data_IF_745095247795
#
_entry.id   IF_745095247795
#
_cell.length_a   1.000
_cell.length_b   1.000
_cell.length_c   1.000
_cell.angle_alpha   90.00
_cell.angle_beta   90.00
_cell.angle_gamma   90.00
#
_symmetry.space_group_name_H-M   'P 1'
#
loop_
_entity.id
_entity.type
_entity.pdbx_description
1 polymer ?
#
# COMPACT_ATOMS: atom_id res chain seq x y z
N UNK A 1 22.57 7.73 -33.72
CA UNK A 1 21.83 8.35 -34.49
C UNK A 1 21.21 7.37 -35.71
N UNK A 2 21.12 6.07 -36.05
CA UNK A 2 21.12 5.01 -37.20
C UNK A 2 19.50 5.06 -36.91
N UNK A 3 18.61 5.35 -36.29
CA UNK A 3 17.48 5.06 -36.47
C UNK A 3 16.66 5.58 -37.60
N UNK A 4 16.72 6.50 -37.93
CA UNK A 4 16.27 8.03 -38.72
C UNK A 4 16.89 7.26 -40.06
N UNK A 5 17.42 6.96 -40.91
CA UNK A 5 18.06 6.39 -42.04
C UNK A 5 17.25 5.44 -42.27
N UNK A 6 17.42 4.19 -41.44
CA UNK A 6 16.40 2.82 -41.70
C UNK A 6 15.77 3.18 -42.07
N UNK A 7 14.79 4.04 -41.78
CA UNK A 7 13.06 4.52 -41.99
C UNK A 7 12.93 5.08 -43.44
N UNK A 8 14.15 6.10 -43.74
CA UNK A 8 13.75 7.01 -45.02
C UNK A 8 14.07 5.81 -45.88
N UNK A 9 14.82 4.81 -46.11
CA UNK A 9 15.02 4.11 -47.28
C UNK A 9 14.24 2.61 -46.93
N UNK A 10 12.81 2.62 -46.31
CA UNK A 10 11.94 1.66 -46.06
C UNK A 10 11.23 2.72 -46.71
N UNK A 11 10.50 4.62 -46.52
CA UNK A 11 9.46 4.90 -47.22
C UNK A 11 10.10 5.47 -48.49
N UNK A 12 11.44 5.84 -49.09
CA UNK A 12 11.86 5.49 -50.92
C UNK A 12 11.33 4.28 -51.49
N UNK A 13 11.77 3.24 -50.64
CA UNK A 13 12.01 2.15 -51.37
C UNK A 13 10.10 1.76 -51.55
N UNK A 14 9.00 2.02 -50.80
CA UNK A 14 7.86 1.83 -50.97
C UNK A 14 7.10 3.49 -51.93
N UNK A 15 7.70 4.67 -51.89
CA UNK A 15 7.59 5.40 -53.08
C UNK A 15 7.94 4.95 -54.23
N UNK A 16 9.20 4.41 -54.46
CA UNK A 16 9.29 3.77 -55.91
C UNK A 16 8.41 2.78 -56.18
N UNK A 17 8.02 2.05 -55.60
CA UNK A 17 6.72 0.88 -55.88
C UNK A 17 5.77 1.32 -56.39
N UNK A 18 5.32 2.54 -55.72
CA UNK A 18 4.14 2.90 -56.04
C UNK A 18 4.03 3.41 -57.00
N UNK A 19 4.93 4.07 -57.60
CA UNK A 19 5.26 5.09 -58.68
C UNK A 19 5.02 4.13 -60.05
N UNK A 20 6.08 3.05 -59.67
CA UNK A 20 6.53 2.01 -60.96
C UNK A 20 5.19 1.50 -61.17
N UNK A 21 3.92 0.99 -59.97
CA UNK A 21 2.48 0.33 -60.32
C UNK A 21 1.67 1.47 -60.77
N UNK A 22 1.97 2.69 -60.54
CA UNK A 22 1.28 3.56 -61.26
C UNK A 22 1.29 3.82 -62.59
N UNK A 23 2.70 3.77 -63.11
CA UNK A 23 3.45 4.14 -64.64
C UNK A 23 2.60 2.52 -65.20
N UNK A 24 2.89 1.50 -64.69
CA UNK A 24 2.42 0.09 -65.18
C UNK A 24 1.08 0.29 -65.59
N UNK A 25 -0.39 0.67 -64.76
CA UNK A 25 -1.30 0.71 -64.91
C UNK A 25 -1.55 1.93 -66.02
N UNK A 26 -1.30 2.63 -65.97
CA UNK A 26 -1.23 3.63 -67.10
C UNK A 26 -1.00 3.38 -68.52
N UNK A 27 0.21 2.59 -68.45
CA UNK A 27 0.80 2.00 -69.90
C UNK A 27 -0.53 1.37 -70.21
N UNK A 28 -0.80 0.09 -69.51
CA UNK A 28 -1.68 -1.03 -69.92
C UNK A 28 -3.06 -0.22 -69.86
N UNK A 29 -3.96 0.88 -69.75
CA UNK A 29 -5.03 1.81 -70.10
C UNK A 29 -4.57 2.34 -71.75
N UNK A 30 -3.40 3.08 -71.30
CA UNK A 30 -3.35 3.60 -73.17
C UNK A 30 -3.25 2.40 -73.95
N UNK A 31 -2.84 1.00 -73.60
CA UNK A 31 -3.09 -0.50 -74.62
C UNK A 31 -4.42 -0.84 -74.68
N UNK A 32 -5.51 -0.83 -73.99
CA UNK A 32 -6.49 -1.06 -73.78
C UNK A 32 -7.14 0.63 -74.48
N UNK A 33 -6.56 1.43 -74.39
CA UNK A 33 -8.01 2.35 -75.21
C UNK A 33 -7.51 2.38 -76.81
N UNK A 34 -6.14 2.20 -77.28
CA UNK A 34 -5.55 1.70 -78.35
C UNK A 34 -6.45 0.76 -79.39
N UNK A 35 -6.99 -0.17 -78.63
CA UNK A 35 -6.89 -1.52 -79.17
C UNK A 35 -8.85 -1.52 -78.63
N UNK A 36 -9.51 -0.83 -78.26
CA UNK A 36 -10.71 -0.74 -78.02
C UNK A 36 -11.36 0.65 -79.42
N UNK A 37 -11.51 0.19 -80.22
CA UNK A 37 -12.13 0.72 -81.43
C UNK A 37 -13.65 0.58 -80.61
N UNK A 38 -14.05 1.95 -80.44
CA UNK A 38 -15.42 2.29 -80.11
C UNK A 38 -16.78 2.50 -81.38
N UNK A 39 -16.75 1.43 -81.56
CA UNK A 39 -18.08 1.41 -82.48
C UNK A 39 -19.24 2.24 -82.38
N UNK A 40 -19.11 3.49 -82.32
CA UNK A 40 -20.26 4.88 -82.70
C UNK A 40 -21.36 4.57 -83.68
N UNK A 41 -22.67 3.20 -83.05
CA UNK A 41 -23.07 2.56 -84.18
C UNK A 41 -24.10 4.23 -85.06
N UNK A 42 -23.20 4.59 -86.13
CA UNK A 42 -24.00 5.34 -86.70
C UNK A 42 -24.71 4.64 -88.63
N UNK A 43 -25.47 4.85 -88.52
CA UNK A 43 -25.99 3.95 -89.69
C UNK A 43 -27.90 4.35 -90.05
N UNK A 44 -28.32 4.87 -90.86
CA UNK A 44 -29.27 5.34 -90.96
C UNK A 44 -29.28 6.27 -92.03
N UNK A 45 -28.92 6.42 -93.44
CA UNK A 45 -28.56 7.47 -94.10
C UNK A 45 -30.50 6.83 -95.66
N UNK A 46 -31.43 8.07 -95.17
CA UNK A 46 -32.16 8.63 -95.98
C UNK A 46 -32.29 9.74 -96.45
N UNK A 47 -32.56 9.96 -97.78
CA UNK A 47 -32.59 11.40 -98.52
C UNK A 47 -33.76 12.69 -98.22
N UNK A 48 -33.49 13.58 -98.00
CA UNK A 48 -34.18 14.51 -97.69
C UNK A 48 -35.07 14.82 -98.71
N UNK A 49 -36.97 14.86 -98.36
CA UNK A 49 -37.65 15.71 -98.92
C UNK A 49 -37.58 17.03 -98.06
N UNK A 50 -37.60 17.92 -98.97
CA UNK A 50 -37.41 19.09 -98.01
C UNK A 50 -39.05 19.40 -98.16
N UNK A 51 -39.52 19.34 -97.39
CA UNK A 51 -40.88 19.54 -96.62
C UNK A 51 -41.19 21.20 -96.74
N UNK A 52 -42.13 21.90 -97.30
CA UNK A 52 -41.86 23.16 -96.97
C UNK A 52 -42.70 23.82 -95.95
N UNK A 53 -42.76 23.46 -95.27
CA UNK A 53 -43.43 23.65 -93.66
C UNK A 53 -43.87 25.24 -93.66
N UNK A 54 -45.28 25.63 -93.98
CA UNK A 54 -45.72 26.79 -93.42
C UNK A 54 -45.86 27.66 -92.25
N UNK A 55 -44.71 27.88 -91.63
CA UNK A 55 -44.87 28.40 -90.42
C UNK A 55 -45.33 29.23 -89.58
N UNK A 56 -46.67 28.98 -89.25
CA UNK A 56 -47.69 29.95 -88.27
C UNK A 56 -46.72 30.80 -87.67
N UNK A 57 -47.03 31.86 -87.41
CA UNK A 57 -46.17 33.30 -86.59
C UNK A 57 -46.60 32.75 -85.24
N UNK A 58 -47.76 32.78 -85.45
CA UNK A 58 -48.39 32.50 -83.48
C UNK A 58 -47.50 30.88 -83.17
N UNK A 59 -47.52 30.24 -83.89
CA UNK A 59 -46.53 28.83 -83.24
C UNK A 59 -45.40 29.45 -83.00
N UNK A 60 -44.77 30.24 -83.96
CA UNK A 60 -43.27 30.16 -83.33
C UNK A 60 -43.23 31.66 -82.33
N UNK A 61 -44.62 32.54 -81.73
CA UNK A 61 -44.44 33.16 -80.61
C UNK A 61 -44.76 32.32 -79.77
N UNK A 62 -45.62 31.77 -79.90
CA UNK A 62 -46.30 30.57 -78.32
C UNK A 62 -44.74 29.47 -77.94
N UNK A 63 -43.80 29.11 -79.42
CA UNK A 63 -42.59 28.49 -78.41
C UNK A 63 -41.51 29.69 -78.15
N UNK A 64 -41.78 30.77 -78.62
CA UNK A 64 -40.37 31.70 -77.71
C UNK A 64 -40.78 31.96 -76.59
N UNK A 65 -42.05 32.46 -76.33
CA UNK A 65 -42.68 32.50 -75.32
C UNK A 65 -41.91 31.13 -74.15
N UNK A 66 -42.48 30.06 -74.41
CA UNK A 66 -42.17 29.13 -73.75
C UNK A 66 -40.63 28.52 -73.44
N UNK A 67 -40.17 28.97 -74.53
CA UNK A 67 -38.45 28.83 -74.12
C UNK A 67 -37.82 29.91 -73.20
N UNK A 68 -38.59 31.56 -73.28
CA UNK A 68 -38.21 32.53 -72.10
C UNK A 68 -38.85 31.66 -70.81
N UNK A 69 -39.73 30.94 -70.83
CA UNK A 69 -40.39 30.71 -69.56
C UNK A 69 -39.70 29.44 -68.49
N UNK A 70 -39.28 28.65 -69.65
CA UNK A 70 -38.17 27.25 -69.29
C UNK A 70 -37.30 27.89 -68.88
N UNK A 71 -36.30 28.63 -69.76
CA UNK A 71 -34.98 29.27 -69.46
C UNK A 71 -34.83 30.07 -67.73
N UNK A 72 -36.20 31.06 -67.60
CA UNK A 72 -36.22 31.54 -66.76
C UNK A 72 -36.65 30.66 -65.20
N UNK A 73 -37.34 29.50 -65.56
CA UNK A 73 -37.12 28.38 -64.42
C UNK A 73 -36.09 27.47 -63.65
N UNK A 74 -35.51 27.35 -65.44
CA UNK A 74 -34.40 26.83 -65.11
C UNK A 74 -32.96 27.92 -64.13
N UNK A 75 -32.97 28.94 -64.09
CA UNK A 75 -32.38 29.84 -63.54
C UNK A 75 -32.89 29.65 -61.69
N UNK A 76 -34.52 30.23 -62.48
CA UNK A 76 -34.32 29.91 -60.58
C UNK A 76 -34.45 28.63 -60.01
N UNK A 77 -33.99 27.62 -60.53
CA UNK A 77 -33.94 25.92 -59.94
C UNK A 77 -32.59 26.30 -59.80
N UNK A 78 -31.86 27.08 -60.46
CA UNK A 78 -30.44 26.87 -60.43
C UNK A 78 -29.74 27.74 -59.12
N UNK A 79 -30.31 28.86 -59.14
CA UNK A 79 -30.23 29.80 -58.10
C UNK A 79 -30.75 28.69 -56.52
N UNK A 80 -31.95 28.27 -56.83
CA UNK A 80 -32.17 27.22 -55.59
C UNK A 80 -31.32 26.25 -55.36
N UNK A 81 -30.44 25.37 -56.06
CA UNK A 81 -29.39 24.47 -55.38
C UNK A 81 -28.31 25.11 -55.14
N UNK A 82 -27.70 26.55 -55.87
CA UNK A 82 -26.74 27.15 -55.33
C UNK A 82 -27.42 27.23 -53.63
N UNK A 83 -27.96 27.80 -53.52
CA UNK A 83 -28.53 28.84 -52.23
C UNK A 83 -28.75 27.00 -51.17
N UNK A 84 -29.00 26.24 -51.49
CA UNK A 84 -28.77 25.44 -50.82
C UNK A 84 -27.46 24.53 -50.48
N UNK A 85 -26.97 24.81 -51.24
CA UNK A 85 -25.64 24.35 -51.50
C UNK A 85 -24.73 25.54 -50.42
N UNK A 86 -24.91 26.65 -50.33
CA UNK A 86 -24.38 27.32 -49.67
C UNK A 86 -24.27 27.39 -48.31
N UNK A 87 -26.20 26.96 -47.91
CA UNK A 87 -26.46 26.94 -47.04
C UNK A 87 -26.13 25.63 -46.25
N UNK A 88 -25.60 24.66 -46.84
CA UNK A 88 -25.00 23.40 -46.37
C UNK A 88 -23.44 23.31 -46.10
N UNK A 89 -22.96 24.51 -47.08
CA UNK A 89 -21.63 24.63 -46.72
C UNK A 89 -21.59 25.66 -45.25
N UNK A 90 -22.46 26.69 -45.17
CA UNK A 90 -22.29 27.16 -43.97
C UNK A 90 -22.26 26.35 -42.85
N UNK A 91 -23.78 25.47 -42.69
CA UNK A 91 -24.00 24.87 -41.65
C UNK A 91 -22.68 23.96 -41.21
N UNK A 92 -22.19 23.28 -42.52
CA UNK A 92 -20.88 22.73 -42.00
C UNK A 92 -19.72 23.20 -41.64
N UNK A 93 -19.32 24.74 -42.01
CA UNK A 93 -18.29 25.58 -41.85
C UNK A 93 -18.83 25.83 -40.05
N UNK A 94 -19.69 26.30 -39.28
CA UNK A 94 -20.42 26.74 -38.17
C UNK A 94 -20.19 25.12 -37.41
N UNK A 95 -20.58 23.78 -37.95
CA UNK A 95 -19.99 22.83 -36.82
C UNK A 95 -18.49 22.30 -36.49
N UNK A 96 -17.93 22.75 -37.76
CA UNK A 96 -16.32 22.70 -37.53
C UNK A 96 -15.83 23.94 -36.81
N UNK A 97 -16.42 24.77 -37.14
CA UNK A 97 -15.99 25.88 -35.54
C UNK A 97 -16.60 25.76 -34.40
N UNK A 98 -17.57 25.21 -34.12
CA UNK A 98 -18.45 24.96 -33.07
C UNK A 98 -17.39 23.60 -31.96
N UNK A 99 -16.78 22.64 -33.32
CA UNK A 99 -16.28 21.69 -32.63
C UNK A 99 -14.91 22.10 -32.50
N UNK A 100 -14.10 23.09 -32.96
CA UNK A 100 -13.03 23.45 -32.39
C UNK A 100 -13.16 24.54 -31.71
N UNK A 101 -13.90 25.03 -31.12
CA UNK A 101 -14.61 25.76 -29.85
C UNK A 101 -14.26 24.59 -28.61
N UNK A 102 -15.51 23.88 -28.47
CA UNK A 102 -15.47 22.94 -27.94
C UNK A 102 -14.25 21.96 -27.56
N UNK A 103 -13.70 21.63 -28.72
CA UNK A 103 -12.39 21.03 -28.19
C UNK A 103 -11.07 22.39 -27.72
N UNK A 104 -10.80 23.49 -28.11
CA UNK A 104 -10.08 24.40 -27.00
C UNK A 104 -11.06 24.35 -25.22
N UNK A 105 -12.00 24.41 -25.80
CA UNK A 105 -12.49 24.30 -24.00
C UNK A 105 -11.79 23.18 -23.53
N UNK A 106 -12.00 21.83 -24.05
CA UNK A 106 -11.49 20.50 -23.56
C UNK A 106 -10.20 20.33 -23.18
N UNK A 107 -9.33 21.39 -23.77
CA UNK A 107 -8.04 21.79 -23.94
C UNK A 107 -8.10 22.21 -22.37
N UNK A 108 -8.14 23.58 -22.45
CA UNK A 108 -8.33 24.09 -21.75
C UNK A 108 -8.66 23.52 -20.17
N UNK A 109 -9.82 22.81 -19.93
CA UNK A 109 -9.94 22.21 -18.95
C UNK A 109 -8.80 21.40 -18.51
N UNK A 110 -8.49 20.03 -19.90
CA UNK A 110 -7.24 19.22 -19.57
C UNK A 110 -6.05 20.11 -18.78
N UNK A 111 -5.76 21.18 -19.23
CA UNK A 111 -4.66 22.06 -18.96
C UNK A 111 -4.95 22.55 -17.14
N UNK A 112 -6.24 23.09 -16.99
CA UNK A 112 -6.21 23.12 -15.86
C UNK A 112 -6.54 22.26 -14.28
N UNK A 113 -6.85 21.23 -15.03
CA UNK A 113 -7.08 19.61 -14.07
C UNK A 113 -5.90 19.43 -14.06
N UNK A 114 -4.69 19.45 -14.68
CA UNK A 114 -3.28 19.04 -14.65
C UNK A 114 -2.59 20.05 -14.01
N UNK A 115 -3.02 21.42 -13.87
CA UNK A 115 -2.16 22.59 -12.56
C UNK A 115 -2.94 22.02 -11.26
N UNK A 116 -4.15 21.64 -11.15
CA UNK A 116 -4.87 21.19 -9.98
C UNK A 116 -4.24 19.99 -9.74
N UNK A 117 -4.11 19.01 -10.45
CA UNK A 117 -3.45 17.88 -9.99
C UNK A 117 -1.82 17.80 -9.69
N UNK A 118 -0.98 18.99 -10.38
CA UNK A 118 0.40 18.82 -9.93
C UNK A 118 0.15 19.87 -8.80
N UNK A 119 -0.51 20.78 -8.01
CA UNK A 119 -0.63 21.70 -6.98
C UNK A 119 -1.02 20.74 -5.77
N UNK A 120 -2.20 19.63 -6.06
CA UNK A 120 -2.51 18.57 -5.22
C UNK A 120 -1.50 17.99 -5.03
N UNK A 121 -0.45 17.25 -5.92
CA UNK A 121 0.77 16.28 -5.86
C UNK A 121 1.64 17.38 -4.69
N UNK A 122 1.95 18.42 -5.03
CA UNK A 122 2.96 19.27 -4.56
C UNK A 122 3.08 19.71 -3.30
N UNK A 123 1.23 19.77 -2.66
CA UNK A 123 0.38 20.06 -1.60
C UNK A 123 0.76 18.44 -0.52
N UNK A 124 0.49 17.53 -1.17
CA UNK A 124 0.80 16.22 -1.27
C UNK A 124 2.44 15.86 -0.04
N UNK A 125 3.04 16.20 -1.41
CA UNK A 125 4.64 16.08 -1.19
C UNK A 125 5.08 17.17 0.32
N UNK A 126 4.79 18.28 0.40
CA UNK A 126 5.05 19.15 1.63
C UNK A 126 4.57 18.14 2.91
N UNK A 127 2.98 18.33 3.17
CA UNK A 127 2.62 17.45 3.62
C UNK A 127 3.42 16.02 4.26
N UNK A 128 3.95 15.53 3.15
CA UNK A 128 4.57 13.91 3.37
C UNK A 128 6.09 14.61 4.10
N UNK A 129 7.04 15.51 3.04
CA UNK A 129 7.52 15.59 3.81
C UNK A 129 7.92 16.33 5.11
N UNK A 130 6.64 17.30 5.75
CA UNK A 130 6.66 17.49 7.00
C UNK A 130 6.28 16.58 8.15
N UNK A 131 5.23 15.33 7.68
CA UNK A 131 5.21 14.32 8.33
C UNK A 131 6.81 13.51 8.93
N UNK A 132 7.62 13.65 7.48
CA UNK A 132 9.05 13.10 7.96
C UNK A 132 9.69 13.81 8.57
N UNK A 133 9.87 15.45 8.39
CA UNK A 133 10.34 16.24 9.28
C UNK A 133 9.75 15.60 11.00
N UNK A 134 8.78 15.63 11.06
CA UNK A 134 7.95 15.41 12.49
C UNK A 134 8.51 13.97 13.31
N UNK A 135 8.41 12.62 12.43
CA UNK A 135 8.65 12.02 12.82
C UNK A 135 10.23 11.72 12.97
N UNK A 136 11.42 12.11 12.57
CA UNK A 136 12.43 12.76 12.29
C UNK A 136 13.04 13.27 13.95
N UNK A 137 12.37 14.45 14.01
CA UNK A 137 12.55 14.47 15.40
C UNK A 137 11.83 14.39 16.21
N UNK A 138 10.81 13.57 16.44
CA UNK A 138 10.50 12.57 17.66
C UNK A 138 11.51 11.35 17.74
N UNK A 139 12.06 10.82 16.69
CA UNK A 139 13.36 10.02 16.88
C UNK A 139 14.43 10.73 17.12
N UNK A 140 14.49 11.79 17.19
CA UNK A 140 15.92 12.39 17.93
C UNK A 140 15.83 12.68 19.26
N UNK A 141 14.13 12.89 19.40
CA UNK A 141 13.79 13.49 21.21
C UNK A 141 13.83 12.31 21.76
N UNK A 142 13.48 10.80 21.21
CA UNK A 142 13.56 9.52 21.76
C UNK A 142 14.71 9.37 22.01
N UNK A 143 15.72 8.93 20.88
CA UNK A 143 17.10 8.93 21.38
C UNK A 143 17.93 9.60 21.89
N UNK A 144 17.49 10.97 22.18
CA UNK A 144 17.80 11.88 23.40
C UNK A 144 17.60 11.45 24.82
N UNK A 145 16.32 11.12 24.88
CA UNK A 145 15.57 10.36 26.16
C UNK A 145 16.02 9.09 26.24
N UNK A 146 16.54 8.50 25.50
CA UNK A 146 17.24 6.70 25.45
C UNK A 146 18.99 7.38 25.79
N UNK A 147 19.22 7.93 25.48
CA UNK A 147 20.78 8.77 26.06
C UNK A 147 20.84 9.05 27.58
N UNK A 148 20.32 9.89 27.64
CA UNK A 148 19.81 10.60 29.28
C UNK A 148 18.94 9.36 30.59
N UNK A 149 18.34 8.76 30.00
CA UNK A 149 17.86 7.13 30.81
C UNK A 149 19.09 6.44 30.64
N UNK A 150 19.99 6.15 29.95
CA UNK A 150 21.08 5.54 29.63
C UNK A 150 22.40 5.75 30.75
N UNK A 151 21.87 7.10 30.72
CA UNK A 151 23.37 7.77 31.43
C UNK A 151 22.71 7.66 32.87
N UNK A 152 21.69 8.02 33.08
CA UNK A 152 20.98 7.89 34.72
C UNK A 152 21.16 6.64 35.22
N UNK A 153 20.89 5.30 34.42
CA UNK A 153 21.11 3.86 35.13
C UNK A 153 22.54 3.40 35.02
N UNK A 154 23.39 3.95 34.06
CA UNK A 154 24.91 4.06 34.12
C UNK A 154 25.46 4.23 35.33
N UNK A 155 25.00 5.96 35.78
CA UNK A 155 25.09 6.08 37.08
C UNK A 155 25.01 5.42 38.21
N UNK A 156 23.60 5.33 38.29
CA UNK A 156 22.84 4.46 39.62
C UNK A 156 23.69 3.05 39.61
N UNK A 157 23.99 2.33 38.60
CA UNK A 157 24.87 1.17 39.10
C UNK A 157 26.48 1.22 39.49
N UNK A 158 26.79 2.48 38.97
CA UNK A 158 28.27 2.99 39.88
C UNK A 158 28.00 3.51 41.29
N UNK A 159 26.94 4.03 41.63
CA UNK A 159 26.61 4.27 42.69
C UNK A 159 26.17 3.18 43.74
N UNK A 160 25.65 1.95 43.03
CA UNK A 160 25.11 0.70 43.69
C UNK A 160 26.67 0.09 43.69
N UNK A 161 27.81 -0.07 42.84
CA UNK A 161 28.87 -0.72 42.94
C UNK A 161 29.53 -0.17 44.39
N UNK A 162 29.70 1.73 44.61
CA UNK A 162 30.72 1.62 45.11
C UNK A 162 30.24 1.34 47.11
N UNK A 163 28.43 1.50 46.99
CA UNK A 163 27.86 1.27 48.27
C UNK A 163 28.34 -0.26 48.47
N UNK A 164 27.92 -1.16 47.57
CA UNK A 164 28.94 -2.52 47.42
C UNK A 164 29.86 -2.59 48.12
N UNK A 165 30.72 -2.39 47.67
CA UNK A 165 32.07 -2.45 47.52
C UNK A 165 32.73 -1.83 49.07
N UNK A 166 32.20 -0.52 49.52
CA UNK A 166 32.04 -0.23 51.17
C UNK A 166 31.66 -0.74 52.46
N UNK A 167 30.27 -1.46 51.94
CA UNK A 167 29.51 -2.20 52.79
C UNK A 167 30.62 -3.79 53.09
N UNK A 168 30.98 -4.11 51.97
CA UNK A 168 32.11 -5.26 51.81
C UNK A 168 33.31 -4.96 52.78
N UNK A 169 33.79 -3.99 52.93
CA UNK A 169 34.82 -3.23 53.60
C UNK A 169 34.36 -3.03 54.92
N UNK A 170 33.33 -2.29 54.92
CA UNK A 170 33.22 -2.61 56.48
C UNK A 170 33.20 -3.81 57.39
N UNK A 171 32.19 -4.80 56.87
CA UNK A 171 32.72 -6.20 57.02
C UNK A 171 33.64 -6.45 57.48
N UNK A 172 34.32 -6.72 56.29
CA UNK A 172 35.94 -6.85 56.30
C UNK A 172 37.06 -6.41 57.50
N UNK A 173 36.29 -5.38 57.88
CA UNK A 173 37.22 -4.42 59.05
C UNK A 173 36.67 -4.94 60.33
N UNK A 174 34.80 -4.93 60.30
CA UNK A 174 34.65 -5.65 61.50
C UNK A 174 35.03 -6.80 61.85
N UNK A 175 35.29 -8.27 60.80
CA UNK A 175 35.64 -9.44 60.82
C UNK A 175 37.28 -9.06 61.54
N UNK A 176 38.09 -8.52 61.26
CA UNK A 176 39.55 -8.29 61.59
C UNK A 176 39.17 -7.76 63.03
N UNK A 177 38.44 -6.65 63.66
CA UNK A 177 38.18 -6.33 64.97
C UNK A 177 37.74 -7.18 66.28
N UNK A 178 36.85 -7.85 65.38
CA UNK A 178 36.10 -9.58 66.41
C UNK A 178 37.23 -10.39 66.48
N UNK A 179 37.92 -10.43 65.57
CA UNK A 179 39.45 -11.34 65.96
C UNK A 179 40.17 -11.16 66.42
N UNK A 180 40.97 -9.62 66.79
CA UNK A 180 41.83 -9.32 67.18
C UNK A 180 41.16 -9.32 69.22
N UNK A 181 39.99 -8.74 69.07
CA UNK A 181 38.91 -8.72 70.35
C UNK A 181 39.35 -10.30 71.14
N UNK A 182 38.85 -10.98 70.05
CA UNK A 182 39.27 -12.54 71.25
C UNK A 182 40.42 -13.11 70.77
N UNK A 183 41.51 -12.84 70.56
CA UNK A 183 42.48 -13.07 70.42
C UNK A 183 43.29 -12.37 71.64
N UNK A 184 43.16 -11.11 72.07
CA UNK A 184 43.43 -10.14 72.98
C UNK A 184 42.44 -10.85 74.47
N UNK A 185 41.27 -11.20 74.36
CA UNK A 185 40.75 -12.13 75.49
C UNK A 185 41.35 -13.27 75.77
N UNK A 186 41.49 -14.25 74.70
CA UNK A 186 42.19 -15.62 74.83
C UNK A 186 43.72 -15.35 75.43
N UNK A 187 44.50 -14.12 75.40
CA UNK A 187 45.73 -13.56 75.92
C UNK A 187 45.51 -13.67 77.44
N UNK A 188 44.64 -12.47 77.56
CA UNK A 188 43.96 -12.00 79.02
C UNK A 188 43.66 -13.13 79.72
N UNK A 189 42.93 -14.83 79.01
CA UNK A 189 42.44 -15.50 80.16
C UNK A 189 43.57 -16.29 80.05
N UNK A 190 44.61 -16.39 79.51
CA UNK A 190 46.23 -17.10 79.47
C UNK A 190 47.12 -16.69 80.63
N UNK A 191 47.13 -14.99 80.66
CA UNK A 191 47.71 -14.19 81.83
C UNK A 191 46.81 -14.73 83.28
N UNK A 192 45.96 -14.42 83.01
CA UNK A 192 44.82 -14.45 84.29
C UNK A 192 45.42 -16.17 85.11
N UNK A 193 45.28 -16.99 83.72
CA UNK A 193 45.89 -18.70 84.53
C UNK A 193 47.37 -18.75 84.96
N UNK A 194 48.26 -17.84 84.55
CA UNK A 194 49.38 -17.90 85.16
C UNK A 194 49.44 -17.04 86.78
N UNK A 195 48.68 -15.72 86.33
CA UNK A 195 48.54 -15.38 88.10
C UNK A 195 47.73 -16.48 89.18
N UNK A 196 46.86 -17.12 88.83
CA UNK A 196 46.27 -18.03 89.55
C UNK A 196 47.04 -19.45 89.97
N UNK A 197 47.96 -19.66 88.43
CA UNK A 197 48.95 -20.29 89.71
C UNK A 197 50.52 -20.05 90.26
N UNK A 198 50.42 -18.77 90.10
CA UNK A 198 51.15 -18.45 91.05
C UNK A 198 50.47 -18.19 92.45
N UNK A 199 49.40 -17.57 92.85
CA UNK A 199 48.94 -17.77 93.76
C UNK A 199 48.76 -19.15 94.32
N UNK A 200 47.79 -20.18 93.64
CA UNK A 200 48.13 -21.53 93.60
C UNK A 200 49.43 -22.18 94.59
N UNK A 201 50.62 -21.65 93.87
CA UNK A 201 51.83 -22.22 94.85
C UNK A 201 51.91 -21.58 96.01
N UNK A 202 51.70 -19.93 96.25
CA UNK A 202 52.08 -19.30 97.40
C UNK A 202 51.35 -20.33 98.61
N UNK A 203 50.33 -20.88 98.29
CA UNK A 203 49.91 -21.64 99.25
C UNK A 203 49.86 -22.50 99.35
N UNK A 204 51.28 -23.29 99.49
CA UNK A 204 51.69 -24.65 99.51
C UNK A 204 52.77 -24.98 100.52
N UNK A 205 53.28 -23.61 100.98
CA UNK A 205 54.19 -23.69 101.90
C UNK A 205 53.64 -22.97 103.53
N UNK A 206 52.69 -23.05 103.90
CA UNK A 206 51.77 -22.15 104.93
C UNK A 206 51.14 -23.87 105.89
N UNK A 207 51.21 -24.42 105.73
CA UNK A 207 50.09 -25.60 106.34
C UNK A 207 50.53 -26.70 106.59
N UNK A 208 51.39 -26.50 107.44
CA UNK A 208 52.51 -27.60 108.23
C UNK A 208 52.77 -26.99 109.66
N UNK A 209 52.12 -25.80 110.31
CA UNK A 209 52.04 -25.71 111.66
C UNK A 209 51.34 -24.73 112.07
N UNK A 210 50.87 -24.60 113.87
CA UNK A 210 49.79 -24.01 114.35
C UNK A 210 48.84 -24.41 114.24
N UNK A 211 48.30 -25.92 114.43
CA UNK A 211 47.10 -26.53 114.79
C UNK A 211 47.07 -25.70 116.53
N UNK A 212 45.87 -24.63 116.50
CA UNK A 212 45.15 -24.35 118.05
C UNK A 212 44.52 -22.97 117.98
N UNK A 213 43.31 -23.55 118.85
CA UNK A 213 41.99 -22.59 119.17
C UNK A 213 41.12 -22.64 117.38
N UNK A 214 39.91 -24.06 117.84
CA UNK A 214 38.85 -23.58 118.60
C UNK A 214 38.00 -22.65 118.01
N UNK A 215 37.10 -22.47 117.18
CA UNK A 215 35.71 -22.99 117.14
C UNK A 215 34.75 -22.24 118.13
N UNK A 216 34.96 -21.06 117.84
CA UNK A 216 33.35 -20.10 118.90
C UNK A 216 32.68 -19.55 117.26
N UNK A 217 31.26 -19.49 117.23
CA UNK A 217 30.75 -18.30 116.25
C UNK A 217 30.68 -17.78 115.03
N UNK A 218 29.55 -17.83 113.97
CA UNK A 218 28.45 -18.18 114.38
C UNK A 218 27.85 -17.83 112.84
N UNK A 219 26.20 -18.08 112.62
CA UNK A 219 25.31 -17.98 111.46
C UNK A 219 25.71 -16.16 110.99
N UNK A 220 25.18 -16.50 109.27
CA UNK A 220 23.59 -16.98 108.81
C UNK A 220 23.58 -15.78 107.63
N UNK A 221 22.55 -16.44 107.20
CA UNK A 221 21.44 -15.96 105.89
C UNK A 221 21.49 -14.45 106.02
N UNK A 222 21.07 -13.43 105.46
CA UNK A 222 19.46 -13.67 104.70
C UNK A 222 19.92 -12.89 103.23
N UNK A 223 18.54 -13.07 102.12
CA UNK A 223 17.92 -12.00 101.73
C UNK A 223 17.50 -10.66 101.20
N UNK A 224 17.44 -10.04 100.07
CA UNK A 224 16.46 -10.85 98.99
C UNK A 224 16.44 -10.09 98.05
N UNK A 225 15.99 -10.39 96.92
CA UNK A 225 14.53 -10.03 96.41
C UNK A 225 13.89 -8.46 96.26
N UNK A 226 13.13 -8.00 95.36
CA UNK A 226 12.46 -8.72 94.23
C UNK A 226 12.29 -7.61 93.09
N UNK A 227 11.33 -8.40 92.03
CA UNK A 227 10.50 -6.89 91.29
C UNK A 227 10.86 -5.76 90.33
N UNK A 228 10.22 -5.57 89.26
CA UNK A 228 9.38 -6.02 88.31
C UNK A 228 8.63 -4.33 87.88
N UNK A 229 8.29 -4.47 85.98
CA UNK A 229 7.46 -4.17 85.63
C UNK A 229 8.00 -2.16 85.54
N UNK A 230 7.22 -1.54 84.50
CA UNK A 230 6.99 -1.42 83.36
C UNK A 230 5.78 -0.33 83.18
N UNK A 231 6.40 0.35 81.67
CA UNK A 231 5.23 1.27 80.83
C UNK A 231 4.46 2.00 81.08
N UNK A 232 5.00 3.24 80.39
CA UNK A 232 4.51 4.61 79.85
C UNK A 232 4.06 6.14 80.47
N UNK A 233 3.48 6.59 79.36
CA UNK A 233 3.18 8.20 79.87
C UNK A 233 4.01 8.78 80.72
N UNK A 234 3.99 10.62 79.73
CA UNK A 234 3.27 11.05 78.87
C UNK A 234 5.11 12.11 78.76
N UNK A 235 4.47 13.67 78.42
CA UNK A 235 3.52 14.20 77.75
C UNK A 235 3.68 14.80 76.56
N UNK A 236 2.17 15.19 75.15
CA UNK A 236 2.12 16.26 74.68
C UNK A 236 2.75 17.35 75.52
N UNK A 237 2.81 18.62 74.56
CA UNK A 237 1.55 19.60 73.56
C UNK A 237 2.47 20.85 73.39
N UNK A 238 1.95 21.77 72.31
CA UNK A 238 0.48 21.70 71.29
C UNK A 238 0.57 22.92 69.97
N UNK A 239 0.19 23.32 69.45
CA UNK A 239 -0.99 23.06 69.01
C UNK A 239 -0.70 23.26 67.27
N UNK A 240 -2.04 22.82 66.21
CA UNK A 240 -3.14 22.26 66.58
C UNK A 240 -4.36 23.24 66.29
N UNK A 241 -5.36 23.09 65.75
CA UNK A 241 -6.73 23.96 64.86
C UNK A 241 -5.92 24.58 63.36
N UNK A 242 -6.86 24.36 62.18
CA UNK A 242 -8.36 24.33 61.96
C UNK A 242 -8.32 23.48 60.49
N UNK A 243 -9.40 22.84 60.28
CA UNK A 243 -10.67 22.11 60.27
C UNK A 243 -11.53 23.22 59.84
N UNK A 244 -12.04 22.48 58.70
CA UNK A 244 -12.74 21.22 58.50
C UNK A 244 -13.36 20.73 57.19
N UNK A 245 -14.07 19.65 57.12
CA UNK A 245 -14.49 19.52 55.89
C UNK A 245 -15.48 17.47 56.22
N UNK A 246 -16.08 17.23 56.00
CA UNK A 246 -16.60 15.83 55.33
C UNK A 246 -15.19 14.86 55.27
N UNK A 247 -15.21 13.67 55.40
CA UNK A 247 -16.31 12.43 55.86
C UNK A 247 -17.43 11.95 54.66
N UNK A 248 -17.04 10.71 53.74
CA UNK A 248 -16.85 9.45 54.40
C UNK A 248 -17.02 8.76 53.35
N UNK A 249 -17.02 7.31 53.68
CA UNK A 249 -17.21 5.71 53.35
C UNK A 249 -17.20 5.06 51.63
N UNK A 250 -16.47 4.40 52.14
CA UNK A 250 -16.45 2.97 51.06
C UNK A 250 -16.59 3.09 49.68
N UNK A 251 -15.75 1.96 49.33
CA UNK A 251 -16.28 0.95 47.85
C UNK A 251 -16.03 1.07 46.35
N UNK A 252 -15.40 0.55 45.83
CA UNK A 252 -15.62 -0.57 44.49
C UNK A 252 -15.65 -0.10 43.28
N UNK A 253 -15.65 -0.31 42.23
CA UNK A 253 -15.94 -0.76 40.54
C UNK A 253 -15.92 0.95 39.87
N UNK A 254 -16.49 0.99 39.19
CA UNK A 254 -15.52 -0.15 37.78
C UNK A 254 -15.54 0.54 36.35
N UNK A 255 -14.24 0.00 35.50
CA UNK A 255 -14.52 0.11 34.21
C UNK A 255 -14.31 1.86 33.60
N UNK A 256 -13.52 2.25 32.63
CA UNK A 256 -13.15 1.71 31.15
C UNK A 256 -12.66 2.81 30.16
N UNK A 257 -11.43 2.58 29.85
CA UNK A 257 -10.59 2.84 28.35
C UNK A 257 -8.93 2.42 28.04
N UNK A 258 -9.33 1.69 26.84
CA UNK A 258 -8.60 1.53 25.90
C UNK A 258 -6.63 1.65 26.03
N UNK A 259 -6.09 0.59 25.47
CA UNK A 259 -4.96 0.46 24.50
C UNK A 259 -3.24 0.47 24.95
N UNK A 260 -2.82 -0.16 24.58
CA UNK A 260 -1.52 -0.76 23.93
C UNK A 260 -1.62 -2.57 25.01
N UNK A 261 -0.88 -3.10 24.39
CA UNK A 261 0.24 -3.45 23.32
C UNK A 261 -0.22 -5.19 22.57
N UNK A 262 0.37 -5.06 20.99
CA UNK A 262 0.05 -6.62 20.28
C UNK A 262 1.15 -7.33 20.69
N UNK A 263 0.77 -8.65 20.37
CA UNK A 263 2.34 -10.10 19.64
C UNK A 263 2.54 -10.67 21.10
N UNK A 264 1.54 -12.20 20.92
CA UNK A 264 1.73 -13.00 20.84
C UNK A 264 1.34 -14.21 20.49
N UNK A 265 0.13 -14.26 19.51
CA UNK A 265 -0.58 -15.22 18.76
C UNK A 265 -0.61 -15.16 16.78
N UNK A 266 0.52 -15.50 16.87
CA UNK A 266 1.13 -15.32 14.51
C UNK A 266 2.03 -16.16 14.49
N UNK A 267 2.26 -17.14 15.19
CA UNK A 267 3.73 -18.07 15.00
C UNK A 267 2.93 -19.82 15.22
N UNK A 268 2.26 -19.91 15.87
CA UNK A 268 1.18 -21.40 15.80
C UNK A 268 1.08 -21.99 15.02
N UNK A 269 0.56 -20.97 13.31
CA UNK A 269 -0.53 -22.25 12.65
C UNK A 269 0.42 -22.61 11.59
N UNK A 270 1.49 -23.14 11.78
CA UNK A 270 2.35 -23.61 10.02
C UNK A 270 3.12 -24.61 10.46
N UNK A 271 2.66 -25.26 11.58
CA UNK A 271 3.70 -26.37 11.58
C UNK A 271 3.61 -28.21 12.13
N UNK A 272 2.79 -28.51 11.20
CA UNK A 272 2.89 -29.38 10.87
C UNK A 272 2.66 -30.46 9.50
N UNK A 273 3.75 -30.85 8.56
CA UNK A 273 3.95 -31.18 7.34
C UNK A 273 3.39 -32.74 7.66
N UNK A 274 2.53 -33.14 6.16
CA UNK A 274 2.79 -34.64 5.69
C UNK A 274 2.22 -34.77 4.25
N UNK A 275 3.34 -34.98 3.73
CA UNK A 275 2.99 -35.01 2.17
C UNK A 275 3.06 -36.10 1.43
N UNK A 276 3.00 -36.03 0.35
CA UNK A 276 2.53 -37.05 -0.92
C UNK A 276 1.06 -37.14 -1.43
N UNK A 277 0.32 -37.39 -2.90
CA UNK A 277 -0.23 -37.29 -3.01
C UNK A 277 -1.32 -38.50 -3.56
N UNK A 278 -2.91 -38.51 -3.75
CA UNK A 278 -3.01 -39.83 -4.51
C UNK A 278 -4.23 -39.34 -5.49
N UNK A 279 -4.14 -40.08 -6.52
CA UNK A 279 -4.92 -39.72 -7.22
C UNK A 279 -6.71 -40.10 -7.54
N UNK A 280 -7.82 -40.04 -7.92
CA UNK A 280 -9.28 -40.68 -7.75
C UNK A 280 -10.16 -40.20 -8.73
N UNK A 281 -10.52 -40.88 -9.54
CA UNK A 281 -11.85 -40.55 -10.72
C UNK A 281 -13.04 -40.93 -10.68
N UNK A 282 -13.94 -40.43 -10.78
CA UNK A 282 -15.52 -40.47 -10.62
C UNK A 282 -15.91 -39.02 -10.22
N UNK A 283 -16.55 -38.74 -10.85
CA UNK A 283 -17.65 -38.87 -11.40
C UNK A 283 -19.43 -38.95 -10.97
N UNK A 284 -20.57 -37.97 -10.62
CA UNK A 284 -21.55 -37.96 -9.81
C UNK A 284 -21.95 -36.37 -10.41
N UNK A 285 -23.70 -36.64 -10.59
CA UNK A 285 -24.19 -35.36 -10.59
C UNK A 285 -24.61 -34.53 -9.95
N UNK A 286 -25.29 -33.53 -9.87
CA UNK A 286 -25.95 -32.90 -9.27
C UNK A 286 -26.97 -32.86 -8.05
N UNK A 287 -27.20 -32.09 -7.36
CA UNK A 287 -28.51 -31.83 -6.70
C UNK A 287 -28.55 -30.56 -5.94
N UNK A 288 -29.88 -30.14 -6.13
CA UNK A 288 -30.09 -28.71 -6.25
C UNK A 288 -30.38 -28.31 -4.68
N UNK A 289 -29.35 -27.80 -3.72
CA UNK A 289 -29.58 -27.26 -2.74
C UNK A 289 -30.07 -25.97 -2.42
N UNK A 290 -31.68 -25.88 -2.49
CA UNK A 290 -32.54 -24.57 -2.10
C UNK A 290 -32.00 -23.64 -0.68
N UNK A 291 -31.36 -23.79 -0.53
CA UNK A 291 -31.27 -22.79 1.04
C UNK A 291 -30.91 -20.84 0.57
N UNK A 292 -31.53 -20.55 0.99
CA UNK A 292 -31.91 -19.28 1.72
C UNK A 292 -30.97 -18.26 2.18
N UNK A 293 -31.26 -16.76 1.43
CA UNK A 293 -31.16 -15.40 3.02
C UNK A 293 -30.24 -15.23 3.41
N UNK A 294 -29.21 -15.47 2.60
CA UNK A 294 -27.66 -14.43 2.80
C UNK A 294 -27.20 -14.24 1.78
N UNK A 295 -26.75 -12.66 1.24
CA UNK A 295 -26.33 -12.33 0.29
C UNK A 295 -24.44 -12.75 0.21
N UNK A 296 -24.42 -14.44 -0.11
CA UNK A 296 -23.09 -14.52 -0.10
C UNK A 296 -22.42 -13.89 -1.70
N UNK A 297 -21.91 -13.23 -1.38
CA UNK A 297 -20.33 -12.56 -2.56
C UNK A 297 -20.02 -13.92 -3.48
N UNK A 298 -19.61 -13.63 -4.90
CA UNK A 298 -19.22 -14.53 -5.50
C UNK A 298 -17.43 -15.25 -5.12
N UNK A 299 -18.20 -16.95 -5.44
CA UNK A 299 -17.76 -18.05 -4.92
C UNK A 299 -16.21 -17.54 -5.37
N UNK A 300 -14.95 -18.53 -4.82
CA UNK A 300 -13.52 -18.61 -4.99
C UNK A 300 -13.93 -19.58 -6.73
N UNK A 301 -14.84 -20.13 -6.75
CA UNK A 301 -14.34 -20.50 -8.02
C UNK A 301 -15.08 -19.71 -9.40
N UNK A 302 -16.00 -18.48 -8.83
CA UNK A 302 -16.80 -18.09 -9.97
C UNK A 302 -15.21 -16.75 -10.15
N UNK A 303 -14.53 -16.39 -9.18
CA UNK A 303 -13.59 -15.51 -9.35
C UNK A 303 -12.25 -16.37 -9.88
N UNK A 304 -11.83 -17.08 -9.75
CA UNK A 304 -10.91 -17.99 -10.15
C UNK A 304 -11.34 -18.17 -11.75
N UNK A 305 -12.49 -18.79 -12.17
CA UNK A 305 -12.61 -18.59 -13.45
C UNK A 305 -13.21 -17.86 -14.15
N UNK A 306 -13.77 -16.53 -14.00
CA UNK A 306 -13.25 -15.57 -14.36
C UNK A 306 -11.91 -14.76 -14.83
N UNK A 307 -11.40 -15.62 -13.91
CA UNK A 307 -9.97 -14.59 -13.77
C UNK A 307 -9.10 -15.56 -14.99
N UNK A 308 -9.38 -16.68 -15.26
CA UNK A 308 -8.84 -17.34 -16.38
C UNK A 308 -9.58 -17.18 -17.52
N UNK A 309 -11.12 -16.43 -17.73
CA UNK A 309 -11.13 -15.98 -18.86
C UNK A 309 -10.74 -14.79 -19.24
N UNK A 310 -10.17 -13.90 -18.73
CA UNK A 310 -9.84 -12.50 -18.79
C UNK A 310 -8.10 -12.92 -19.21
N UNK A 311 -7.85 -13.58 -18.66
CA UNK A 311 -6.30 -14.27 -18.92
C UNK A 311 -6.13 -14.76 -20.31
N UNK A 312 -6.79 -15.99 -20.68
CA UNK A 312 -7.30 -16.97 -21.76
C UNK A 312 -7.52 -15.44 -22.57
N UNK A 313 -8.20 -14.69 -22.38
CA UNK A 313 -8.32 -13.43 -23.72
C UNK A 313 -7.41 -12.46 -24.34
N UNK A 314 -7.01 -12.53 -23.18
CA UNK A 314 -5.51 -11.10 -22.99
C UNK A 314 -4.38 -12.37 -23.94
N UNK A 315 -4.26 -13.24 -23.28
CA UNK A 315 -3.14 -14.42 -24.35
C UNK A 315 -3.70 -14.76 -25.71
N UNK A 316 -4.77 -14.55 -25.86
CA UNK A 316 -5.72 -15.19 -27.40
C UNK A 316 -5.58 -13.93 -27.83
N UNK A 317 -4.41 -12.73 -27.69
CA UNK A 317 -4.06 -11.23 -28.25
C UNK A 317 -2.61 -10.97 -28.17
N UNK A 318 -2.09 -12.18 -27.88
CA UNK A 318 -0.64 -12.11 -27.75
C UNK A 318 0.27 -13.13 -28.47
N UNK A 319 0.89 -12.63 -29.28
CA UNK A 319 1.32 -13.15 -30.22
C UNK A 319 2.73 -13.40 -30.28
N UNK A 320 3.57 -13.21 -28.76
CA UNK A 320 4.65 -13.10 -29.24
C UNK A 320 5.05 -14.01 -28.37
N UNK A 321 4.20 -14.94 -27.78
CA UNK A 321 4.49 -15.44 -25.98
C UNK A 321 5.67 -16.48 -26.04
N UNK A 322 6.33 -16.64 -26.77
CA UNK A 322 7.73 -17.58 -26.85
C UNK A 322 8.56 -16.56 -26.47
N UNK A 323 8.70 -15.48 -26.84
CA UNK A 323 9.69 -14.57 -26.35
C UNK A 323 10.09 -14.06 -25.09
N UNK A 324 8.82 -14.14 -24.32
CA UNK A 324 8.87 -14.04 -22.71
C UNK A 324 8.10 -15.11 -22.00
N UNK A 325 8.81 -16.03 -22.19
CA UNK A 325 8.42 -17.20 -21.53
C UNK A 325 9.34 -17.40 -20.44
N UNK A 326 8.43 -17.70 -19.41
CA UNK A 326 9.08 -17.52 -17.51
C UNK A 326 8.96 -16.16 -17.21
N UNK A 327 9.07 -15.40 -17.99
CA UNK A 327 8.70 -14.09 -17.61
C UNK A 327 7.34 -13.91 -16.64
N UNK A 328 7.10 -12.62 -15.99
CA UNK A 328 5.52 -12.26 -15.08
C UNK A 328 5.70 -11.04 -15.79
N UNK A 329 4.33 -10.12 -15.54
CA UNK A 329 4.00 -9.05 -15.28
C UNK A 329 2.78 -8.85 -14.58
N UNK A 330 2.79 -7.48 -13.44
CA UNK A 330 1.63 -7.24 -12.63
C UNK A 330 1.28 -6.12 -12.73
N UNK A 331 -0.23 -6.54 -13.69
CA UNK A 331 -1.05 -5.41 -14.67
C UNK A 331 -2.32 -4.91 -13.24
N UNK A 332 -2.78 -3.97 -13.56
CA UNK A 332 -3.62 -3.38 -12.78
C UNK A 332 -4.79 -3.05 -13.80
N UNK A 333 -5.83 -3.63 -13.73
CA UNK A 333 -7.08 -3.33 -14.77
C UNK A 333 -8.02 -2.65 -14.40
N UNK A 334 -8.69 -2.32 -15.00
CA UNK A 334 -10.30 -1.23 -14.31
C UNK A 334 -10.90 -2.23 -15.44
N UNK A 335 -12.60 -2.62 -15.30
CA UNK A 335 -12.93 -3.08 -16.27
C UNK A 335 -14.25 -2.17 -15.88
N UNK A 336 -15.28 -2.33 -16.89
CA UNK A 336 -17.10 -1.78 -16.69
C UNK A 336 -17.82 -3.10 -16.38
N UNK A 337 -19.12 -2.72 -16.59
CA UNK A 337 -20.22 -3.88 -16.12
C UNK A 337 -20.43 -4.73 -17.13
N UNK A 338 -20.02 -4.53 -18.25
CA UNK A 338 -19.99 -5.33 -19.44
C UNK A 338 -18.80 -6.00 -20.21
N UNK A 339 -17.35 -5.95 -19.10
CA UNK A 339 -16.57 -6.56 -19.67
C UNK A 339 -15.59 -5.89 -20.01
N UNK A 340 -15.48 -4.52 -21.07
CA UNK A 340 -15.15 -3.31 -21.04
C UNK A 340 -13.99 -3.51 -20.86
N UNK A 341 -12.18 -3.17 -21.37
CA UNK A 341 -11.51 -3.17 -20.54
C UNK A 341 -11.34 -1.27 -20.74
N UNK A 342 -11.57 -0.35 -19.34
CA UNK A 342 -11.32 0.86 -19.49
C UNK A 342 -9.65 1.51 -19.39
N UNK A 343 -9.20 0.76 -18.73
CA UNK A 343 -7.93 1.02 -18.05
C UNK A 343 -7.02 -0.23 -18.03
N UNK A 344 -5.33 -0.24 -18.04
CA UNK A 344 -4.76 -1.36 -17.74
C UNK A 344 -3.32 -0.28 -18.04
N UNK A 345 -2.53 -0.78 -16.25
CA UNK A 345 -1.42 -0.17 -15.84
C UNK A 345 -0.21 -0.71 -15.67
N UNK A 346 0.77 -1.07 -15.87
CA UNK A 346 1.68 -1.79 -15.37
C UNK A 346 1.95 -1.66 -14.06
N UNK A 347 2.29 -2.51 -12.60
CA UNK A 347 2.72 -1.98 -11.37
C UNK A 347 3.70 -2.92 -11.30
N UNK A 348 4.39 -3.57 -11.89
CA UNK A 348 5.31 -4.49 -11.15
C UNK A 348 6.04 -5.43 -12.65
N UNK A 349 6.96 -6.50 -12.54
CA UNK A 349 7.77 -7.47 -13.87
C UNK A 349 8.78 -7.02 -15.32
N UNK A 350 8.48 -7.92 -15.55
CA UNK A 350 9.65 -7.50 -17.13
C UNK A 350 8.59 -6.18 -17.90
N UNK A 351 9.25 -5.21 -18.16
CA UNK A 351 8.88 -3.77 -19.23
C UNK A 351 8.38 -4.26 -20.40
N UNK A 352 8.97 -4.85 -20.65
CA UNK A 352 8.88 -5.64 -22.47
C UNK A 352 7.66 -6.08 -22.26
N UNK A 353 7.33 -7.44 -21.76
CA UNK A 353 6.06 -8.13 -21.64
C UNK A 353 4.87 -7.01 -21.01
N UNK A 354 5.09 -6.29 -19.93
CA UNK A 354 4.13 -4.99 -19.86
C UNK A 354 4.07 -4.65 -20.65
N UNK A 355 4.70 -3.91 -21.85
CA UNK A 355 3.95 -3.19 -22.69
C UNK A 355 3.58 -4.20 -23.66
N UNK A 356 4.04 -5.15 -24.14
CA UNK A 356 2.81 -6.16 -25.29
C UNK A 356 2.05 -6.40 -24.51
N UNK A 357 1.70 -6.72 -22.82
CA UNK A 357 0.66 -7.30 -22.10
C UNK A 357 -0.50 -6.41 -22.20
N UNK A 358 -0.15 -5.20 -22.16
CA UNK A 358 -0.93 -3.90 -22.40
C UNK A 358 -1.59 -3.93 -23.54
N UNK A 359 -0.75 -4.11 -24.64
CA UNK A 359 -1.07 -3.95 -25.98
C UNK A 359 -2.05 -4.87 -26.15
N UNK A 360 -1.55 -6.28 -25.70
CA UNK A 360 -2.26 -7.15 -25.89
C UNK A 360 -4.32 -7.04 -25.45
N UNK A 361 -3.83 -6.70 -23.67
CA UNK A 361 -5.09 -6.57 -23.49
C UNK A 361 -6.27 -5.47 -23.85
N UNK A 362 -6.27 -4.32 -24.35
CA UNK A 362 -6.69 -3.46 -25.33
C UNK A 362 -7.03 -3.86 -26.77
N UNK A 363 -7.07 -5.26 -26.90
CA UNK A 363 -7.04 -5.45 -28.19
C UNK A 363 -8.02 -7.07 -27.44
N UNK A 364 -7.81 -7.19 -26.23
CA UNK A 364 -9.08 -8.64 -25.86
C UNK A 364 -10.11 -8.14 -25.39
N UNK A 365 -11.18 -8.92 -26.25
CA UNK A 365 -12.45 -9.28 -25.81
C UNK A 365 -12.59 -9.92 -24.76
N UNK A 366 -12.72 -9.31 -23.73
CA UNK A 366 -13.18 -9.80 -22.26
C UNK A 366 -14.50 -10.03 -22.07
N UNK A 367 -14.80 -11.42 -21.55
CA UNK A 367 -16.07 -11.60 -21.45
C UNK A 367 -17.11 -10.89 -20.42
N UNK A 368 -18.28 -10.60 -20.42
CA UNK A 368 -19.33 -9.66 -19.20
C UNK A 368 -18.83 -10.97 -17.71
N UNK A 369 -18.88 -10.14 -17.28
CA UNK A 369 -18.86 -10.52 -15.54
C UNK A 369 -19.68 -11.44 -15.42
N UNK A 370 -20.37 -12.64 -15.07
CA UNK A 370 -21.16 -13.26 -14.68
C UNK A 370 -22.07 -13.10 -13.31
N UNK A 371 -21.81 -12.39 -12.56
CA UNK A 371 -22.18 -11.72 -11.49
C UNK A 371 -21.58 -10.02 -11.48
N UNK A 372 -22.65 -9.52 -10.44
CA UNK A 372 -21.96 -8.01 -9.78
C UNK A 372 -21.22 -8.14 -8.99
N UNK A 373 -21.43 -9.17 -7.77
CA UNK A 373 -20.24 -9.11 -7.09
C UNK A 373 -18.99 -10.01 -7.59
N UNK A 374 -19.00 -10.68 -8.70
CA UNK A 374 -17.76 -10.73 -9.64
C UNK A 374 -16.94 -9.32 -10.00
N UNK A 375 -17.87 -8.82 -10.66
CA UNK A 375 -17.68 -7.45 -11.20
C UNK A 375 -17.05 -6.49 -9.82
N UNK A 376 -18.04 -6.46 -8.73
CA UNK A 376 -16.84 -5.48 -7.61
C UNK A 376 -15.41 -5.97 -7.35
N UNK A 377 -15.22 -7.12 -7.70
CA UNK A 377 -13.82 -7.70 -7.29
C UNK A 377 -13.11 -7.32 -8.50
N UNK A 378 -13.11 -6.72 -9.78
CA UNK A 378 -12.77 -7.06 -11.05
C UNK A 378 -12.97 -5.53 -11.74
N UNK A 379 -13.33 -4.61 -10.81
CA UNK A 379 -13.44 -3.38 -11.36
C UNK A 379 -12.04 -2.37 -11.26
N UNK A 380 -11.24 -3.10 -10.49
CA UNK A 380 -10.10 -2.43 -10.16
C UNK A 380 -9.03 -3.43 -9.70
N UNK A 381 -8.92 -4.53 -10.07
CA UNK A 381 -8.04 -5.88 -9.58
C UNK A 381 -6.35 -6.15 -10.11
N UNK A 382 -5.65 -6.36 -9.25
CA UNK A 382 -4.47 -6.83 -9.76
C UNK A 382 -4.34 -8.07 -10.57
N UNK A 383 -4.02 -8.12 -11.67
CA UNK A 383 -3.40 -9.38 -12.64
C UNK A 383 -2.61 -9.93 -12.80
N UNK A 384 -1.90 -10.85 -12.13
CA UNK A 384 -0.08 -11.57 -13.05
C UNK A 384 -0.77 -11.93 -14.55
N UNK A 385 0.24 -11.11 -15.53
CA UNK A 385 0.04 -12.14 -16.60
C UNK A 385 1.14 -12.69 -16.68
N UNK A 386 1.61 -13.88 -16.88
CA UNK A 386 2.41 -15.36 -17.13
C UNK A 386 1.60 -15.38 -18.76
N UNK A 387 2.86 -15.64 -20.09
CA UNK A 387 2.78 -16.03 -21.10
C UNK A 387 3.17 -17.56 -21.03
N UNK A 388 2.66 -18.66 -21.91
CA UNK A 388 2.50 -19.86 -21.82
C UNK A 388 3.56 -20.42 -22.69
#
# INVERSE_FOLDING_TARGET
MGKATEQNDKLNRAVIVSVVLHIILIALLIWGSLTQTTEMGGGGAGGEVIDAVMVDPGAVTEQYNRQQQQQTDAKRAEQQRQKKAEQQAEELQQKQAAEQQRLKELEKERLQAQEDAKLAAEEQKKQVAEQQKQIAEQQKQAAEQQKIAAAAVAKAKEEQKQAETAAAQAKAEADKIVKAQAEAQKKAEAEAKKEAAVAAAAKKQADADAKKAVEVAEKAAADAAEKKAAADAEKKAAAAKKVAAAAEAKKKAAAEAAASTDVDDLFGGLANAKNAPKSGSGAGAAAAGKGGGKKSGASGADISGYLGQITGAIQSKFYDADLYKGRTCDLRIKLAPDGLLIDVKAEGGDPALCQAAIAAAKQAKIPKPPSTDVYEQFKNAPLVFKPQ
#
